data_IF_928561015943
#
_entry.id   IF_928561015943
#
_cell.length_a   1.000
_cell.length_b   1.000
_cell.length_c   1.000
_cell.angle_alpha   90.00
_cell.angle_beta   90.00
_cell.angle_gamma   90.00
#
_symmetry.space_group_name_H-M   'P 1'
#
loop_
_entity.id
_entity.type
_entity.pdbx_description
1 polymer ?
#
# COMPACT_ATOMS: atom_id res chain seq x y z
N UNK A 1 -27.35 -6.16 -14.22
CA UNK A 1 -27.47 -4.52 -13.98
C UNK A 1 -25.96 -4.43 -14.18
N UNK A 2 -25.10 -3.17 -14.38
CA UNK A 2 -23.58 -3.50 -14.65
C UNK A 2 -22.62 -2.61 -13.74
N UNK A 3 -21.55 -2.66 -13.98
CA UNK A 3 -20.69 -2.53 -12.90
C UNK A 3 -20.46 -1.21 -13.56
N UNK A 4 -20.40 0.16 -13.20
CA UNK A 4 -19.38 1.20 -13.53
C UNK A 4 -18.48 1.88 -13.41
N UNK A 5 -17.49 1.48 -13.38
CA UNK A 5 -16.34 1.82 -13.29
C UNK A 5 -15.46 2.80 -13.12
N UNK A 6 -15.09 3.64 -12.18
CA UNK A 6 -14.32 4.77 -11.82
C UNK A 6 -13.16 5.12 -11.53
N UNK A 7 -12.05 5.94 -12.30
CA UNK A 7 -10.53 5.91 -11.65
C UNK A 7 -10.92 6.63 -10.46
N UNK A 8 -9.64 6.01 -9.54
CA UNK A 8 -9.33 6.52 -7.99
C UNK A 8 -8.66 8.07 -8.41
N UNK A 9 -9.24 9.33 -7.85
CA UNK A 9 -9.13 10.65 -7.10
C UNK A 9 -8.74 10.81 -5.86
N UNK A 10 -7.80 12.08 -5.66
CA UNK A 10 -7.89 12.31 -4.38
C UNK A 10 -9.29 12.43 -3.09
N UNK A 11 -10.54 13.32 -4.25
CA UNK A 11 -11.63 13.47 -3.13
C UNK A 11 -11.99 12.29 -3.23
N UNK A 12 -11.67 11.04 -3.42
CA UNK A 12 -12.46 9.66 -2.52
C UNK A 12 -12.10 9.25 -1.78
N UNK A 13 -11.06 10.19 -1.15
CA UNK A 13 -10.62 9.92 0.23
C UNK A 13 -11.57 9.26 1.28
N UNK A 14 -12.31 10.07 1.79
CA UNK A 14 -13.66 10.00 2.51
C UNK A 14 -14.54 9.19 2.32
N UNK A 15 -14.18 8.63 1.30
CA UNK A 15 -15.63 7.11 0.21
C UNK A 15 -14.81 6.36 0.42
N UNK A 16 -13.56 6.30 0.24
CA UNK A 16 -13.13 5.07 0.47
C UNK A 16 -13.11 4.51 1.61
N UNK A 17 -12.69 5.23 2.69
CA UNK A 17 -12.25 4.96 3.72
C UNK A 17 -13.58 4.63 4.48
N UNK A 18 -14.79 5.22 4.22
CA UNK A 18 -16.04 4.51 4.76
C UNK A 18 -15.99 3.01 4.28
N UNK A 19 -15.58 2.73 3.22
CA UNK A 19 -15.76 0.85 3.14
C UNK A 19 -14.18 0.36 3.95
N UNK A 20 -13.58 0.71 3.89
CA UNK A 20 -12.19 0.48 4.86
C UNK A 20 -12.41 0.46 6.06
N UNK A 21 -13.20 1.43 6.57
CA UNK A 21 -13.42 1.04 8.20
C UNK A 21 -14.28 0.16 8.51
N UNK A 22 -15.28 -0.55 7.23
CA UNK A 22 -16.37 -1.45 7.81
C UNK A 22 -15.41 -2.96 7.59
N UNK A 23 -14.54 -2.93 6.82
CA UNK A 23 -13.65 -3.78 6.33
C UNK A 23 -12.77 -4.65 7.70
N UNK A 24 -12.09 -3.58 7.70
CA UNK A 24 -11.10 -3.37 9.26
C UNK A 24 -9.72 -4.12 8.28
N UNK A 25 -9.12 -3.66 7.59
CA UNK A 25 -7.79 -4.65 6.67
C UNK A 25 -7.18 -4.84 7.52
N UNK A 26 -6.56 -6.14 7.09
CA UNK A 26 -5.00 -6.09 8.04
C UNK A 26 -3.74 -6.59 6.78
N UNK A 27 -4.09 -6.57 5.45
CA UNK A 27 -3.12 -6.47 4.73
C UNK A 27 -2.91 -4.80 4.26
N UNK A 28 -1.11 -4.64 4.01
CA UNK A 28 -0.71 -3.24 3.94
C UNK A 28 -1.32 -2.67 2.91
N UNK A 29 -2.05 -3.02 1.61
CA UNK A 29 -1.94 -2.61 0.25
C UNK A 29 -3.89 -2.00 0.45
N UNK A 30 -4.38 -2.80 1.72
CA UNK A 30 -5.64 -2.08 1.71
C UNK A 30 -6.01 -0.93 2.45
N UNK A 31 -5.10 0.60 1.72
CA UNK A 31 -5.53 1.60 2.38
C UNK A 31 -5.95 2.55 1.07
N UNK A 32 -6.67 3.59 1.36
CA UNK A 32 -6.89 4.82 0.61
C UNK A 32 -5.68 4.97 -0.24
N UNK A 33 -4.49 5.28 0.98
CA UNK A 33 -3.34 6.15 0.14
C UNK A 33 -2.60 5.08 -1.07
N UNK A 34 -2.21 3.87 -0.44
CA UNK A 34 -1.77 3.08 -1.27
C UNK A 34 -2.28 2.92 -2.54
N UNK A 35 -3.79 2.83 -2.64
CA UNK A 35 -4.44 2.56 -3.76
C UNK A 35 -4.31 4.14 -4.62
N UNK A 36 -4.48 5.31 -3.98
CA UNK A 36 -4.27 6.27 -4.86
C UNK A 36 -2.52 6.33 -4.87
N UNK A 37 -1.58 6.14 -4.47
CA UNK A 37 -0.28 6.61 -4.79
C UNK A 37 -0.13 5.64 -6.00
N UNK A 38 -0.45 4.59 -6.31
CA UNK A 38 -0.23 3.07 -7.34
C UNK A 38 -1.39 3.31 -8.24
N UNK A 39 -2.26 4.37 -8.13
CA UNK A 39 -3.05 4.10 -9.46
C UNK A 39 -2.73 3.92 -10.55
N UNK A 40 -2.05 5.23 -11.03
CA UNK A 40 -1.61 5.49 -12.15
C UNK A 40 -1.06 4.24 -13.08
N UNK A 41 -0.14 3.29 -12.16
CA UNK A 41 0.83 1.85 -12.51
C UNK A 41 -0.32 0.30 -12.46
N UNK A 42 -0.88 0.46 -11.72
CA UNK A 42 -1.91 -0.27 -11.86
C UNK A 42 -3.47 -0.06 -12.38
N UNK A 43 -3.58 1.41 -12.74
CA UNK A 43 -4.88 1.45 -13.59
C UNK A 43 -6.22 1.49 -12.79
N UNK A 44 -6.47 1.44 -10.97
CA UNK A 44 -7.26 1.11 -10.70
C UNK A 44 -8.13 1.98 -10.90
N UNK A 45 -9.55 1.08 -10.95
CA UNK A 45 -11.05 1.37 -10.96
C UNK A 45 -11.44 0.39 -9.99
N UNK A 46 -12.59 1.59 -9.44
CA UNK A 46 -13.26 0.89 -8.72
C UNK A 46 -15.27 1.08 -8.84
N UNK A 47 -16.16 0.28 -8.25
CA UNK A 47 -17.24 0.49 -8.09
C UNK A 47 -17.68 -0.16 -6.92
N UNK A 48 -19.27 1.00 -6.53
CA UNK A 48 -20.10 0.24 -6.13
C UNK A 48 -20.50 -0.49 -5.98
N UNK A 49 -20.60 -1.91 -5.31
CA UNK A 49 -22.10 -2.42 -5.15
C UNK A 49 -22.96 -2.56 -3.62
N UNK A 50 -24.13 -2.62 -3.34
CA UNK A 50 -24.64 -1.91 -2.13
C UNK A 50 -23.38 -1.54 -1.02
N UNK A 51 -22.84 -2.24 -0.01
CA UNK A 51 -21.87 -1.58 1.11
C UNK A 51 -20.73 -2.21 1.28
N UNK A 52 -20.32 -2.64 0.06
CA UNK A 52 -19.22 -2.97 -0.80
C UNK A 52 -18.68 -2.54 -2.15
N UNK A 53 -17.39 -2.24 -1.88
CA UNK A 53 -16.70 -1.83 -2.87
C UNK A 53 -15.68 -2.85 -3.77
N UNK A 54 -15.33 -2.53 -5.05
CA UNK A 54 -14.69 -3.31 -6.04
C UNK A 54 -14.00 -2.36 -6.51
N UNK A 55 -12.60 -3.68 -6.36
CA UNK A 55 -11.28 -2.61 -6.96
C UNK A 55 -10.78 -3.37 -8.47
N UNK A 56 -10.62 -3.40 -9.15
CA UNK A 56 -9.69 -3.87 -10.24
C UNK A 56 -8.41 -3.52 -10.70
N UNK A 57 -7.76 -3.82 -10.87
CA UNK A 57 -6.60 -3.70 -11.57
C UNK A 57 -6.27 -3.91 -13.21
N UNK A 58 -6.24 -2.81 -13.64
CA UNK A 58 -6.22 -2.70 -15.54
C UNK A 58 -5.33 -2.29 -16.27
N UNK A 59 -3.78 -2.89 -15.40
CA UNK A 59 -2.74 -2.05 -16.11
C UNK A 59 -2.26 -2.05 -17.65
N UNK A 60 -1.35 -1.20 -18.13
CA UNK A 60 -0.37 -1.42 -19.30
C UNK A 60 0.04 -2.59 -20.11
N UNK A 61 0.77 -3.25 -18.43
CA UNK A 61 1.57 -4.51 -18.86
C UNK A 61 0.76 -5.07 -17.46
N UNK A 62 1.00 -6.51 -18.05
CA UNK A 62 0.29 -7.56 -17.47
C UNK A 62 -1.01 -8.11 -17.27
N UNK A 63 -2.04 -9.13 -16.64
CA UNK A 63 -2.92 -9.32 -16.60
C UNK A 63 -3.94 -8.36 -15.51
N UNK A 64 -5.06 -8.02 -16.01
CA UNK A 64 -5.91 -7.73 -15.35
C UNK A 64 -6.59 -8.56 -13.93
N UNK A 65 -6.92 -7.97 -13.19
CA UNK A 65 -7.15 -8.49 -11.75
C UNK A 65 -7.98 -8.04 -10.38
N UNK A 66 -8.90 -8.54 -9.75
CA UNK A 66 -10.18 -8.03 -8.70
C UNK A 66 -9.12 -8.39 -8.02
N UNK A 67 -9.26 -7.24 -6.91
CA UNK A 67 -9.22 -7.25 -5.23
C UNK A 67 -10.10 -8.13 -4.92
N UNK A 68 -10.41 -8.91 -3.64
CA UNK A 68 -11.36 -9.03 -3.10
C UNK A 68 -11.97 -7.95 -2.81
N UNK A 69 -13.78 -7.80 -2.94
CA UNK A 69 -14.61 -6.93 -2.68
C UNK A 69 -14.30 -6.17 -1.05
N UNK A 70 -14.66 -5.16 -0.86
CA UNK A 70 -14.35 -4.88 0.90
C UNK A 70 -15.31 -4.16 1.21
N UNK A 71 -15.26 -3.92 2.57
CA UNK A 71 -16.76 -3.30 2.96
C UNK A 71 -17.60 -3.80 3.86
N UNK A 72 -18.48 -4.26 4.11
CA UNK A 72 -19.30 -4.74 4.84
C UNK A 72 -19.99 -6.03 4.31
N UNK A 73 -19.22 -6.88 4.58
CA UNK A 73 -19.03 -8.22 4.22
C UNK A 73 -20.65 -9.58 4.57
N UNK A 74 -21.00 -9.96 3.28
CA UNK A 74 -22.02 -10.95 3.53
C UNK A 74 -22.17 -12.36 2.48
N UNK A 75 -22.21 -13.24 2.64
CA UNK A 75 -22.03 -14.13 1.91
C UNK A 75 -22.87 -13.99 0.84
N UNK A 76 -24.25 -13.96 0.70
CA UNK A 76 -24.69 -13.30 -0.14
C UNK A 76 -24.27 -12.23 -1.31
N UNK A 77 -23.82 -11.08 -0.47
CA UNK A 77 -23.83 -9.92 -1.40
C UNK A 77 -22.18 -10.83 -2.15
N UNK A 78 -21.09 -11.19 -1.39
CA UNK A 78 -20.05 -11.37 -1.79
C UNK A 78 -20.08 -12.33 -3.02
N UNK A 79 -21.03 -13.52 -3.10
CA UNK A 79 -21.12 -14.16 -3.90
C UNK A 79 -21.87 -13.13 -5.00
N UNK A 80 -22.55 -12.53 -5.40
CA UNK A 80 -23.00 -11.41 -6.64
C UNK A 80 -22.08 -10.85 -6.86
N UNK A 81 -21.55 -10.17 -5.99
CA UNK A 81 -20.06 -9.23 -6.73
C UNK A 81 -19.47 -10.16 -7.43
N UNK A 82 -18.69 -11.24 -7.16
CA UNK A 82 -17.77 -11.83 -7.88
C UNK A 82 -18.62 -12.55 -9.02
N UNK A 83 -20.32 -13.25 -9.13
CA UNK A 83 -20.23 -13.05 -10.16
C UNK A 83 -20.30 -12.54 -11.63
N UNK A 84 -21.28 -10.86 -10.81
CA UNK A 84 -20.87 -9.88 -11.51
C UNK A 84 -19.46 -9.48 -12.14
N UNK A 85 -18.43 -9.53 -11.15
CA UNK A 85 -16.90 -9.53 -11.81
C UNK A 85 -17.12 -10.57 -12.52
N UNK A 86 -17.10 -11.82 -12.64
CA UNK A 86 -16.73 -12.89 -13.81
C UNK A 86 -17.62 -11.99 -15.29
N UNK A 87 -18.62 -11.85 -15.11
CA UNK A 87 -19.41 -11.33 -16.26
C UNK A 87 -18.78 -10.15 -16.99
N UNK A 88 -18.07 -9.70 -16.04
CA UNK A 88 -17.37 -7.79 -16.59
C UNK A 88 -16.02 -8.16 -17.15
N UNK A 89 -15.54 -9.07 -16.26
CA UNK A 89 -14.36 -10.13 -17.27
C UNK A 89 -14.14 -10.70 -18.13
N UNK A 90 -15.51 -11.86 -18.16
CA UNK A 90 -15.37 -12.20 -19.70
C UNK A 90 -15.96 -11.27 -20.65
N UNK A 91 -16.50 -10.56 -20.49
CA UNK A 91 -17.22 -9.38 -21.41
C UNK A 91 -15.65 -8.60 -21.96
N UNK A 92 -14.76 -8.47 -21.28
CA UNK A 92 -13.84 -7.79 -21.60
C UNK A 92 -12.70 -8.98 -22.15
N UNK A 93 -12.85 -10.01 -22.33
CA UNK A 93 -11.77 -11.15 -22.83
C UNK A 93 -10.62 -10.92 -21.73
N UNK A 94 -10.95 -10.81 -20.49
CA UNK A 94 -9.95 -10.92 -19.64
C UNK A 94 -10.72 -12.37 -18.79
N UNK A 95 -8.92 -12.61 -17.76
CA UNK A 95 -9.14 -13.90 -17.31
C UNK A 95 -9.70 -13.91 -16.09
N UNK A 96 -10.52 -13.75 -15.65
CA UNK A 96 -10.67 -13.95 -14.10
C UNK A 96 -9.96 -14.19 -12.85
N UNK A 97 -9.09 -13.65 -12.40
CA UNK A 97 -8.09 -13.62 -11.34
C UNK A 97 -8.87 -12.42 -10.00
N UNK A 98 -8.52 -13.12 -8.99
CA UNK A 98 -8.08 -12.37 -8.16
C UNK A 98 -6.76 -12.30 -6.93
N UNK A 99 -6.37 -11.21 -7.42
CA UNK A 99 -4.93 -10.67 -6.58
C UNK A 99 -5.02 -10.41 -5.00
N UNK A 100 -4.22 -10.76 -4.52
CA UNK A 100 -3.44 -9.54 -3.30
C UNK A 100 -5.14 -10.45 -2.38
N UNK A 101 -5.76 -11.07 -2.18
CA UNK A 101 -6.73 -11.78 -1.25
C UNK A 101 -6.30 -12.56 0.23
N UNK A 102 -6.32 -11.36 0.68
CA UNK A 102 -6.35 -12.08 2.56
C UNK A 102 -6.72 -13.70 2.86
N UNK A 103 -6.13 -14.36 3.78
CA UNK A 103 -6.33 -15.58 3.80
C UNK A 103 -7.59 -15.04 4.33
N UNK A 104 -7.97 -14.49 5.49
CA UNK A 104 -9.61 -14.20 6.33
C UNK A 104 -10.46 -14.39 5.08
N UNK A 105 -10.39 -13.98 3.71
CA UNK A 105 -11.40 -13.63 2.85
C UNK A 105 -11.74 -15.67 1.71
N UNK A 106 -10.37 -16.08 2.07
CA UNK A 106 -10.47 -17.66 1.28
C UNK A 106 -11.96 -18.27 1.13
N UNK A 107 -12.28 -18.38 2.57
CA UNK A 107 -13.71 -19.09 3.20
C UNK A 107 -14.61 -19.30 2.03
N UNK A 108 -15.01 -17.16 2.12
CA UNK A 108 -16.24 -17.22 0.42
C UNK A 108 -15.71 -17.53 -0.78
N UNK A 109 -14.66 -17.46 -0.87
CA UNK A 109 -14.25 -17.97 -2.22
C UNK A 109 -14.15 -19.93 -2.31
N UNK A 110 -13.87 -20.11 -1.39
CA UNK A 110 -14.17 -21.96 -1.44
C UNK A 110 -15.79 -22.03 -1.19
N UNK A 111 -16.36 -21.49 -0.61
CA UNK A 111 -17.85 -21.77 -0.68
C UNK A 111 -18.65 -21.71 -1.84
N UNK A 112 -17.61 -20.26 -2.96
CA UNK A 112 -18.17 -20.41 -3.89
C UNK A 112 -18.40 -21.24 -4.98
N UNK A 113 -16.58 -21.20 -4.98
CA UNK A 113 -15.73 -22.03 -6.26
C UNK A 113 -15.62 -23.38 -6.01
N UNK A 114 -15.51 -23.87 -4.69
CA UNK A 114 -15.42 -25.51 -4.24
C UNK A 114 -13.93 -25.54 -4.97
N UNK A 115 -13.67 -26.69 -5.37
CA UNK A 115 -12.01 -27.13 -6.36
C UNK A 115 -12.66 -26.45 -7.50
N UNK A 116 -13.43 -25.56 -7.72
CA UNK A 116 -13.26 -24.61 -9.33
C UNK A 116 -12.20 -23.86 -9.41
N UNK A 117 -11.63 -23.66 -8.35
CA UNK A 117 -10.79 -22.42 -8.18
C UNK A 117 -9.28 -23.08 -7.93
N UNK A 118 -7.92 -22.41 -8.47
CA UNK A 118 -6.87 -22.41 -8.36
C UNK A 118 -6.35 -21.55 -7.00
N UNK A 119 -6.05 -22.15 -5.98
CA UNK A 119 -5.22 -20.97 -5.01
C UNK A 119 -4.17 -21.04 -5.02
N UNK A 120 -3.27 -20.00 -4.95
CA UNK A 120 -1.78 -20.27 -5.14
C UNK A 120 -1.42 -18.77 -4.20
N UNK A 121 -0.30 -19.45 -3.00
CA UNK A 121 0.35 -18.19 -2.02
C UNK A 121 1.22 -17.81 -3.06
N UNK A 122 1.37 -16.07 -2.90
CA UNK A 122 2.08 -15.42 -3.83
C UNK A 122 3.17 -15.51 -2.18
N UNK A 123 4.22 -15.53 -2.28
CA UNK A 123 4.88 -15.52 -0.80
C UNK A 123 5.75 -13.92 -1.47
N UNK A 124 5.99 -13.86 -2.42
CA UNK A 124 6.67 -12.15 -3.08
C UNK A 124 5.69 -11.48 -2.37
N UNK A 125 4.55 -11.22 -2.07
CA UNK A 125 3.26 -10.09 -2.43
C UNK A 125 3.14 -10.58 -0.78
N UNK A 126 3.77 -11.35 0.52
CA UNK A 126 3.56 -11.50 1.86
C UNK A 126 4.06 -10.30 2.67
N UNK A 127 3.04 -9.92 4.15
CA UNK A 127 3.10 -8.77 4.37
C UNK A 127 4.43 -8.92 5.39
N UNK A 128 5.62 -8.08 5.57
CA UNK A 128 6.30 -8.62 7.09
C UNK A 128 5.03 -7.62 8.04
N UNK A 129 4.96 -8.08 9.84
CA UNK A 129 4.09 -7.66 10.52
C UNK A 129 5.05 -7.97 11.42
N UNK A 130 5.28 -6.74 12.39
CA UNK A 130 6.05 -6.56 13.68
C UNK A 130 5.69 -5.73 14.40
N UNK A 131 5.63 -6.42 16.04
CA UNK A 131 5.24 -5.70 17.34
C UNK A 131 5.88 -4.35 17.16
N UNK A 132 4.97 -2.91 17.12
CA UNK A 132 5.27 -1.56 17.34
C UNK A 132 6.52 -2.20 18.86
N UNK A 133 5.76 -2.59 19.82
CA UNK A 133 6.27 -2.30 21.20
C UNK A 133 7.75 -3.43 20.64
N UNK A 134 8.10 -3.95 20.29
CA UNK A 134 9.21 -4.82 20.22
C UNK A 134 10.29 -3.41 19.09
N UNK A 135 9.48 -2.95 18.05
CA UNK A 135 10.26 -1.86 17.57
C UNK A 135 10.90 -0.76 17.52
N UNK A 136 9.99 -0.60 18.90
CA UNK A 136 10.75 1.07 20.37
C UNK A 136 11.27 0.51 20.97
N UNK A 137 11.06 -0.58 21.49
CA UNK A 137 12.15 -0.74 22.91
C UNK A 137 13.29 -1.89 22.46
N UNK A 138 13.39 -2.54 21.19
CA UNK A 138 14.80 -3.33 21.09
C UNK A 138 15.01 -3.86 21.75
N UNK A 139 14.12 -4.73 22.98
CA UNK A 139 14.68 -5.59 23.77
C UNK A 139 15.25 -7.39 23.43
N UNK A 140 16.07 -7.54 24.07
CA UNK A 140 16.56 -8.93 23.66
C UNK A 140 17.85 -9.11 22.67
N UNK A 141 17.78 -10.46 22.54
CA UNK A 141 19.39 -10.76 22.24
C UNK A 141 18.76 -10.97 20.41
N UNK A 142 17.90 -11.12 19.95
CA UNK A 142 17.30 -11.02 18.31
C UNK A 142 17.94 -9.37 18.18
N UNK A 143 17.64 -8.22 18.77
CA UNK A 143 17.45 -6.75 18.50
C UNK A 143 19.09 -6.63 19.06
N UNK A 144 19.70 -7.17 19.30
CA UNK A 144 21.58 -6.72 19.62
C UNK A 144 21.98 -5.87 18.66
N UNK A 145 21.78 -6.73 17.52
CA UNK A 145 22.33 -6.03 16.23
C UNK A 145 21.95 -4.59 15.81
N UNK A 146 20.32 -4.87 16.27
CA UNK A 146 19.95 -3.54 15.72
C UNK A 146 20.21 -1.93 16.84
N UNK A 147 20.18 -2.83 18.24
CA UNK A 147 20.80 -1.65 19.17
C UNK A 147 22.07 -1.00 19.05
N UNK A 148 23.06 -2.05 18.44
CA UNK A 148 24.63 -1.71 18.28
C UNK A 148 24.48 -0.68 16.86
N UNK A 149 24.09 -1.10 15.74
CA UNK A 149 23.62 -0.06 14.67
C UNK A 149 23.30 1.27 14.98
N UNK A 150 22.22 1.67 16.02
CA UNK A 150 21.57 2.73 16.66
C UNK A 150 22.65 3.55 17.69
N UNK A 151 23.74 2.49 18.39
CA UNK A 151 24.62 3.29 19.17
C UNK A 151 25.91 3.61 18.41
N UNK A 152 25.95 2.78 17.33
CA UNK A 152 27.54 3.32 16.50
C UNK A 152 27.20 4.80 15.87
N UNK A 153 25.87 4.75 15.37
CA UNK A 153 25.10 5.73 14.37
C UNK A 153 25.25 7.37 15.19
N UNK A 154 24.42 7.01 17.04
CA UNK A 154 24.50 8.24 17.69
C UNK A 154 25.80 8.65 18.34
N UNK A 155 26.92 7.60 17.88
CA UNK A 155 28.79 7.67 18.35
C UNK A 155 29.03 8.56 17.41
N UNK A 156 29.07 7.84 15.78
CA UNK A 156 29.89 8.54 14.96
C UNK A 156 28.91 10.11 14.41
N UNK A 157 28.13 10.31 14.17
CA UNK A 157 27.05 11.06 14.08
C UNK A 157 26.46 12.51 14.65
N UNK A 158 26.56 13.53 14.46
CA UNK A 158 25.55 14.44 14.60
C UNK A 158 24.15 14.33 13.99
N UNK A 159 23.04 14.27 14.66
CA UNK A 159 21.88 13.81 14.16
C UNK A 159 20.53 14.62 14.54
N UNK A 160 19.80 15.11 13.56
CA UNK A 160 18.32 15.58 14.58
C UNK A 160 17.18 14.43 13.67
N UNK A 161 16.26 14.54 14.46
CA UNK A 161 15.12 14.03 14.05
C UNK A 161 13.56 15.04 14.17
N UNK A 162 13.15 15.22 12.61
CA UNK A 162 11.98 16.10 12.69
C UNK A 162 10.78 15.15 12.08
N UNK A 163 9.62 15.70 12.32
CA UNK A 163 8.21 15.21 11.68
C UNK A 163 8.61 15.70 10.25
N UNK A 164 7.78 15.38 9.21
CA UNK A 164 7.48 16.12 8.02
C UNK A 164 6.04 16.66 7.58
N UNK A 165 6.47 17.57 7.74
CA UNK A 165 5.88 19.08 7.43
C UNK A 165 5.86 19.83 6.07
N UNK A 166 5.12 20.89 5.67
CA UNK A 166 5.02 21.52 4.58
C UNK A 166 6.26 22.22 4.32
N UNK A 167 6.64 22.40 5.76
CA UNK A 167 7.87 23.38 5.53
C UNK A 167 9.14 22.32 5.05
N UNK A 168 9.40 21.27 5.24
CA UNK A 168 10.73 20.09 4.99
C UNK A 168 10.07 19.03 4.13
N UNK A 169 8.88 18.98 3.93
CA UNK A 169 8.31 17.88 2.44
C UNK A 169 9.19 18.22 1.55
N UNK A 170 9.92 18.94 1.22
CA UNK A 170 11.19 19.02 -0.23
C UNK A 170 12.19 18.33 -0.39
N UNK A 171 12.33 18.71 1.17
CA UNK A 171 13.81 17.31 1.68
C UNK A 171 13.26 15.84 1.17
N UNK A 172 12.15 15.26 1.11
CA UNK A 172 11.88 14.43 1.36
C UNK A 172 11.82 13.95 -0.82
N UNK A 173 11.10 14.93 -0.87
CA UNK A 173 11.76 14.94 -2.60
C UNK A 173 12.70 14.90 -3.12
N UNK A 174 13.84 15.62 -2.36
CA UNK A 174 15.33 15.55 -2.80
C UNK A 174 15.58 14.13 -2.33
N UNK A 175 15.43 13.33 -1.45
CA UNK A 175 16.06 12.17 -1.48
C UNK A 175 15.78 11.52 -1.88
N UNK A 176 14.28 11.41 -2.23
CA UNK A 176 13.57 10.65 -3.70
C UNK A 176 14.31 10.37 -4.71
N UNK A 177 14.50 11.76 -5.25
CA UNK A 177 15.13 11.90 -6.44
C UNK A 177 16.27 11.50 -6.59
N UNK A 178 17.28 11.54 -5.52
CA UNK A 178 18.95 10.90 -5.10
C UNK A 178 18.76 9.83 -5.31
N UNK A 179 17.85 9.04 -4.06
CA UNK A 179 18.02 7.84 -4.58
C UNK A 179 17.52 6.53 -6.04
N UNK A 180 16.73 7.60 -6.53
CA UNK A 180 15.88 6.97 -7.96
C UNK A 180 17.11 7.01 -8.61
N UNK A 181 17.94 8.40 -8.87
CA UNK A 181 19.35 8.35 -9.36
C UNK A 181 20.74 7.20 -9.03
N UNK A 182 20.31 7.12 -8.36
CA UNK A 182 21.95 6.21 -7.57
C UNK A 182 21.27 4.28 -8.37
N UNK A 183 20.06 4.42 -8.26
CA UNK A 183 18.86 3.43 -8.48
C UNK A 183 18.55 2.77 -9.69
N UNK A 184 18.97 3.84 -11.02
CA UNK A 184 18.92 3.85 -12.47
C UNK A 184 17.58 3.97 -12.47
N UNK A 185 16.80 4.41 -12.16
CA UNK A 185 15.23 4.63 -12.28
C UNK A 185 14.77 4.94 -13.58
N UNK A 186 15.64 4.20 -14.27
CA UNK A 186 14.71 4.80 -16.38
C UNK A 186 14.05 3.79 -16.56
N UNK A 187 13.14 4.51 -17.30
CA UNK A 187 11.64 3.75 -18.38
C UNK A 187 11.13 2.81 -17.66
N UNK A 188 10.28 2.85 -17.22
CA UNK A 188 9.01 1.39 -16.86
C UNK A 188 9.88 0.44 -15.88
N UNK A 189 10.83 0.24 -15.40
CA UNK A 189 11.23 -0.46 -14.49
C UNK A 189 10.35 -0.23 -13.22
N UNK A 190 10.18 -1.49 -12.10
CA UNK A 190 9.71 -1.20 -11.02
C UNK A 190 10.00 -0.10 -10.16
N UNK A 191 11.14 0.32 -10.18
CA UNK A 191 12.06 1.38 -9.12
C UNK A 191 11.33 3.03 -10.09
N UNK A 192 11.06 3.04 -11.22
CA UNK A 192 10.27 4.17 -11.67
C UNK A 192 9.26 4.26 -11.24
N UNK A 193 8.34 3.23 -11.17
CA UNK A 193 6.94 3.38 -10.30
C UNK A 193 6.91 3.38 -9.52
N UNK A 194 7.79 2.79 -8.41
CA UNK A 194 7.84 3.07 -7.22
C UNK A 194 8.23 5.18 -6.53
N UNK A 195 9.31 5.16 -7.83
CA UNK A 195 9.58 6.71 -7.56
C UNK A 195 8.41 7.49 -7.92
N UNK A 196 7.55 7.15 -8.87
CA UNK A 196 6.25 8.12 -9.19
C UNK A 196 5.27 8.00 -8.26
N UNK A 197 4.91 6.55 -7.86
CA UNK A 197 3.93 6.08 -6.07
C UNK A 197 4.22 6.93 -5.11
N UNK A 198 5.69 7.10 -5.00
CA UNK A 198 6.18 7.70 -3.72
C UNK A 198 5.91 9.46 -4.15
N UNK A 199 6.20 9.95 -5.06
CA UNK A 199 6.00 11.41 -5.51
C UNK A 199 4.12 11.46 -5.32
N UNK A 200 3.77 10.64 -5.90
CA UNK A 200 2.00 11.14 -5.40
C UNK A 200 1.68 10.99 -4.38
N UNK A 201 2.50 10.33 -3.03
CA UNK A 201 2.42 10.43 -1.51
C UNK A 201 3.05 11.84 -1.01
N UNK A 202 4.22 12.04 -1.16
CA UNK A 202 5.09 13.04 -0.95
C UNK A 202 4.20 14.71 -1.19
N UNK A 203 3.73 14.51 -2.43
CA UNK A 203 2.74 15.74 -3.01
C UNK A 203 1.39 15.97 -2.53
N UNK A 204 0.42 14.83 -1.63
CA UNK A 204 -0.70 14.95 -1.57
C UNK A 204 -0.48 14.27 -0.21
N UNK A 205 0.81 14.59 1.05
CA UNK A 205 0.84 14.24 2.28
C UNK A 205 0.05 14.58 3.24
N UNK A 206 -0.39 15.58 3.55
CA UNK A 206 -1.41 16.67 4.40
C UNK A 206 -2.85 16.05 3.82
N UNK A 207 -3.60 15.88 2.58
CA UNK A 207 -5.00 15.15 2.56
C UNK A 207 -5.02 14.03 2.60
N UNK A 208 -3.67 13.36 2.43
CA UNK A 208 -3.77 11.89 2.41
C UNK A 208 -3.84 11.18 4.14
N UNK A 209 -3.72 12.20 5.26
CA UNK A 209 -3.17 12.03 6.38
C UNK A 209 -2.35 11.06 7.12
N UNK A 210 -1.10 11.36 6.21
CA UNK A 210 0.20 10.49 6.34
C UNK A 210 0.75 11.15 7.24
N UNK A 211 1.95 10.26 8.19
CA UNK A 211 2.68 10.78 9.35
C UNK A 211 3.94 10.58 8.46
N UNK A 212 5.17 11.60 8.81
CA UNK A 212 6.55 10.77 8.76
C UNK A 212 7.60 11.46 9.60
N UNK A 213 8.55 10.96 8.89
CA UNK A 213 10.01 11.67 9.84
C UNK A 213 10.91 12.05 8.75
N UNK A 214 12.09 12.78 9.10
CA UNK A 214 13.12 13.16 8.36
C UNK A 214 14.14 12.85 9.79
N UNK A 215 15.33 12.78 9.05
CA UNK A 215 16.75 12.34 9.67
C UNK A 215 17.27 13.11 8.94
N UNK A 216 18.39 14.37 9.79
CA UNK A 216 19.37 14.75 9.30
C UNK A 216 21.11 14.07 9.92
N UNK A 217 22.23 14.46 8.91
CA UNK A 217 22.87 13.61 9.65
C UNK A 217 24.22 14.83 9.17
N UNK A 218 25.18 15.86 10.09
CA UNK A 218 25.68 16.76 10.15
C UNK A 218 25.45 17.75 9.25
N UNK A 219 23.88 18.18 9.57
CA UNK A 219 23.24 19.26 9.09
C UNK A 219 22.43 19.16 7.96
N UNK A 220 22.61 18.02 6.95
CA UNK A 220 22.23 17.51 5.90
C UNK A 220 20.72 16.62 6.07
N UNK A 221 19.62 16.70 5.36
CA UNK A 221 18.66 15.50 5.41
C UNK A 221 19.27 14.31 4.75
N UNK A 222 19.40 13.15 5.57
CA UNK A 222 19.54 11.89 4.62
C UNK A 222 18.42 11.01 4.99
N UNK A 223 17.73 10.55 5.30
CA UNK A 223 16.53 10.01 5.82
C UNK A 223 15.14 10.42 5.42
N UNK A 224 14.31 9.29 5.19
CA UNK A 224 12.35 9.79 5.17
C UNK A 224 11.93 8.43 5.61
N UNK A 225 11.06 8.85 6.72
CA UNK A 225 9.99 7.55 6.12
C UNK A 225 8.01 8.06 6.50
N UNK A 226 7.23 7.52 5.50
CA UNK A 226 6.02 8.16 5.74
C UNK A 226 4.84 7.26 5.76
N UNK A 227 4.20 6.79 6.37
CA UNK A 227 3.57 6.25 7.31
C UNK A 227 1.49 6.68 7.79
N UNK A 228 0.91 5.61 8.05
CA UNK A 228 -0.14 5.60 8.40
C UNK A 228 -0.86 4.48 8.74
N UNK A 229 -1.58 4.95 9.81
CA UNK A 229 -2.95 3.57 10.37
C UNK A 229 -3.87 2.69 9.52
N UNK A 230 -3.28 1.54 8.76
CA UNK A 230 -4.16 0.80 8.19
C UNK A 230 -5.64 0.34 8.99
N UNK A 231 -5.16 0.26 10.37
CA UNK A 231 -6.78 0.04 11.00
C UNK A 231 -6.50 0.67 12.48
N UNK A 232 -7.09 0.39 13.56
CA UNK A 232 -7.16 0.62 15.23
C UNK A 232 -5.74 0.42 15.94
N UNK A 233 -5.28 -0.68 15.33
CA UNK A 233 -4.32 -1.35 15.89
C UNK A 233 -2.66 -1.32 15.44
N UNK A 234 -2.81 -1.39 13.80
CA UNK A 234 -1.55 -1.75 12.63
C UNK A 234 -1.38 -0.39 12.14
N UNK A 235 -0.12 -0.18 11.78
CA UNK A 235 0.43 0.89 11.46
C UNK A 235 1.28 0.41 9.56
N UNK A 236 1.16 1.14 9.08
CA UNK A 236 1.39 0.32 7.65
C UNK A 236 2.74 1.94 7.25
N UNK A 237 3.97 1.43 7.11
CA UNK A 237 4.84 2.65 6.62
C UNK A 237 5.01 2.34 5.10
N UNK A 238 4.49 3.58 3.91
CA UNK A 238 4.46 3.08 2.75
C UNK A 238 5.86 3.46 2.08
N UNK A 239 6.65 4.09 2.68
CA UNK A 239 7.77 4.75 2.27
C UNK A 239 8.83 4.35 3.46
N UNK A 240 10.40 4.49 3.27
CA UNK A 240 11.12 3.84 3.43
C UNK A 240 12.53 4.36 3.22
N UNK A 241 12.95 5.39 2.99
CA UNK A 241 14.54 5.90 2.14
C UNK A 241 15.59 6.37 2.57
N UNK A 242 16.80 5.84 2.57
CA UNK A 242 17.57 6.70 3.07
C UNK A 242 18.26 7.03 1.58
N UNK A 243 19.12 7.97 1.58
CA UNK A 243 20.22 8.27 0.44
C UNK A 243 21.76 7.46 1.01
N UNK A 244 22.12 6.80 0.22
CA UNK A 244 22.76 5.42 -0.32
C UNK A 244 24.25 5.87 -0.43
N UNK A 245 25.36 5.96 0.45
CA UNK A 245 26.52 6.63 0.68
C UNK A 245 27.34 5.37 0.25
#
# INVERSE_FOLDING_TARGET
MGMDFKEIALRDREYFNRFLRMDNPQISELTFTNMFMWRNFYKFRYAQVGDMLVLISVPDEGIPFAFAPFGRLSSEGFKDIVLMLWDYFKKNNWKMVFGRVPESILPFFKELFKDKAEIKLDEANSDYVYSSKDLISLVGKKYDGKRNHIHKFKRLYEYSYEKVDASNISECKRIMDEWCAEKDCKDHNANYCENKANMELLNNIDELGCKGALISVNGRYEAFTIGEMLNDNTAVIHVEKPIAK
#
